data_IF_178805964436
#
_entry.id   IF_178805964436
#
_cell.length_a   1.000
_cell.length_b   1.000
_cell.length_c   1.000
_cell.angle_alpha   90.00
_cell.angle_beta   90.00
_cell.angle_gamma   90.00
#
_symmetry.space_group_name_H-M   'P 1'
#
loop_
_entity.id
_entity.type
_entity.pdbx_description
1 polymer ?
#
# COMPACT_ATOMS: atom_id res chain seq x y z
N UNK A 1 0.09 15.82 -17.84
CA UNK A 1 1.29 15.78 -17.16
C UNK A 1 0.98 14.24 -16.40
N UNK A 2 1.41 12.91 -16.53
CA UNK A 2 1.19 11.50 -15.98
C UNK A 2 2.53 11.44 -14.80
N UNK A 3 1.64 11.39 -13.59
CA UNK A 3 2.42 11.99 -12.42
C UNK A 3 2.35 10.25 -11.88
N UNK A 4 3.62 9.51 -12.09
CA UNK A 4 4.24 8.31 -11.53
C UNK A 4 3.11 8.15 -10.44
N UNK A 5 1.89 6.68 -10.30
CA UNK A 5 1.66 6.56 -9.02
C UNK A 5 2.53 6.36 -7.88
N UNK A 6 2.65 6.91 -7.14
CA UNK A 6 3.74 7.20 -6.15
C UNK A 6 3.18 6.01 -5.18
N UNK A 7 4.31 5.15 -4.69
CA UNK A 7 4.76 3.65 -3.83
C UNK A 7 5.31 4.04 -2.80
N UNK A 8 4.60 4.10 -1.49
CA UNK A 8 5.66 4.94 -0.50
C UNK A 8 6.18 3.44 0.72
N UNK A 9 7.04 2.87 0.47
CA UNK A 9 7.61 1.78 1.74
C UNK A 9 7.77 2.25 3.11
N UNK A 10 7.21 1.80 4.25
CA UNK A 10 7.60 2.46 4.91
C UNK A 10 8.11 1.18 5.91
N UNK A 11 9.38 1.45 6.61
CA UNK A 11 9.80 0.33 7.41
C UNK A 11 10.07 0.93 8.89
N UNK A 12 10.55 0.00 9.93
CA UNK A 12 9.88 -0.41 10.98
C UNK A 12 10.94 0.91 11.98
N UNK A 13 9.74 1.36 12.97
CA UNK A 13 10.23 2.30 14.00
C UNK A 13 8.72 2.89 14.51
N UNK A 14 8.02 3.13 13.63
CA UNK A 14 6.82 3.91 13.82
C UNK A 14 5.84 3.37 13.01
N UNK A 15 4.00 2.70 13.40
CA UNK A 15 3.11 2.96 12.41
C UNK A 15 2.90 4.42 11.69
N UNK A 16 2.94 4.31 10.26
CA UNK A 16 2.36 5.53 9.45
C UNK A 16 1.04 5.83 9.49
N UNK A 17 0.14 4.24 9.68
CA UNK A 17 -1.44 4.64 9.16
C UNK A 17 -1.46 6.32 10.15
N UNK A 18 -1.42 6.61 11.19
CA UNK A 18 -2.08 7.54 11.46
C UNK A 18 -1.91 8.65 11.04
N UNK A 19 -0.84 8.73 10.27
CA UNK A 19 -0.47 10.22 9.73
C UNK A 19 -0.83 10.06 7.97
N UNK A 20 -0.49 9.11 7.48
CA UNK A 20 -1.68 8.84 6.22
C UNK A 20 -2.72 9.31 6.15
N UNK A 21 -3.79 8.79 7.32
CA UNK A 21 -5.26 8.98 7.56
C UNK A 21 -5.12 10.84 7.50
N UNK A 22 -4.62 11.18 8.71
CA UNK A 22 -4.63 13.05 8.77
C UNK A 22 -4.43 13.31 7.27
N UNK A 23 -2.92 13.20 6.81
CA UNK A 23 -2.76 14.20 5.65
C UNK A 23 -3.91 13.82 4.55
N UNK A 24 -4.67 12.49 4.39
CA UNK A 24 -5.58 12.08 3.06
C UNK A 24 -6.83 13.12 3.73
N UNK A 25 -7.56 13.07 5.28
CA UNK A 25 -8.44 13.75 5.63
C UNK A 25 -7.83 14.91 5.51
N UNK A 26 -6.68 16.05 5.72
CA UNK A 26 -6.67 17.16 5.25
C UNK A 26 -6.28 17.58 3.75
N UNK A 27 -6.56 16.30 2.70
CA UNK A 27 -6.53 16.50 1.60
C UNK A 27 -7.78 15.99 1.05
N UNK A 28 -8.95 15.59 1.54
CA UNK A 28 -9.98 15.40 1.14
C UNK A 28 -10.38 13.79 0.59
N UNK A 29 -9.58 12.92 1.18
CA UNK A 29 -9.56 11.77 1.23
C UNK A 29 -9.36 11.04 2.39
N UNK A 30 -10.66 10.09 2.36
CA UNK A 30 -10.85 9.55 3.72
C UNK A 30 -12.11 8.61 4.01
N UNK A 31 -11.88 7.20 4.92
CA UNK A 31 -12.76 6.60 4.74
C UNK A 31 -14.41 6.79 4.63
N UNK A 32 -14.76 7.84 5.59
CA UNK A 32 -15.94 8.65 4.96
C UNK A 32 -16.62 9.00 4.23
N UNK A 33 -15.90 9.02 3.02
CA UNK A 33 -16.19 9.27 1.42
C UNK A 33 -15.60 8.01 0.72
N UNK A 34 -15.35 7.04 1.31
CA UNK A 34 -14.57 5.51 0.69
C UNK A 34 -13.55 6.21 -0.17
N UNK A 35 -12.86 7.52 -0.60
CA UNK A 35 -11.30 7.31 -1.04
C UNK A 35 -10.27 6.82 -0.67
N UNK A 36 -10.23 6.50 1.13
CA UNK A 36 -9.27 6.04 1.45
C UNK A 36 -9.74 4.13 1.95
N UNK A 37 -8.67 3.54 2.02
CA UNK A 37 -8.71 1.73 2.55
C UNK A 37 -7.52 1.42 3.20
N UNK A 38 -8.17 1.25 4.23
CA UNK A 38 -6.24 0.04 5.04
C UNK A 38 -6.93 -0.75 5.25
N UNK A 39 -5.61 -2.32 4.95
CA UNK A 39 -5.69 -2.97 4.49
C UNK A 39 -4.86 -4.05 5.21
N UNK A 40 -4.87 -4.20 6.08
CA UNK A 40 -3.99 -5.39 7.19
C UNK A 40 -3.51 -6.87 6.34
N UNK A 41 -2.37 -6.66 5.44
CA UNK A 41 -2.28 -7.99 4.54
C UNK A 41 -1.67 -9.54 5.73
N UNK A 42 -2.55 -10.60 5.58
CA UNK A 42 -2.58 -11.90 5.69
C UNK A 42 -3.22 -12.83 4.33
N UNK A 43 -3.30 -14.26 4.49
CA UNK A 43 -3.73 -14.78 4.11
C UNK A 43 -5.51 -14.36 3.31
N UNK A 44 -5.36 -14.65 2.13
CA UNK A 44 -6.88 -14.38 1.85
C UNK A 44 -6.91 -13.03 1.10
N UNK A 45 -6.48 -12.03 2.02
CA UNK A 45 -6.05 -10.37 1.55
C UNK A 45 -6.05 -10.14 0.14
N UNK A 46 -5.36 -10.89 -0.80
CA UNK A 46 -5.03 -10.77 -1.72
C UNK A 46 -5.82 -10.04 -3.06
N UNK A 47 -6.90 -11.16 -3.32
CA UNK A 47 -8.07 -10.74 -4.23
C UNK A 47 -8.72 -9.20 -3.49
N UNK A 48 -9.34 -9.26 -2.44
CA UNK A 48 -9.33 -7.97 -1.80
C UNK A 48 -8.57 -6.63 -2.29
N UNK A 49 -7.34 -6.79 -1.50
CA UNK A 49 -5.96 -5.46 -1.70
C UNK A 49 -6.04 -5.45 -3.66
N UNK A 50 -5.79 -6.46 -4.20
CA UNK A 50 -5.86 -6.02 -6.27
C UNK A 50 -7.07 -5.48 -6.20
N UNK A 51 -7.94 -5.63 -5.66
CA UNK A 51 -9.73 -4.90 -6.44
C UNK A 51 -9.48 -3.42 -5.89
N UNK A 52 -9.20 -3.46 -4.83
CA UNK A 52 -9.13 -1.81 -4.11
C UNK A 52 -8.21 -0.75 -4.88
N UNK A 53 -7.09 -1.57 -5.64
CA UNK A 53 -5.86 -0.91 -6.21
C UNK A 53 -6.48 -0.45 -7.52
N UNK A 54 -7.03 -1.51 -7.86
CA UNK A 54 -7.73 -1.34 -9.31
C UNK A 54 -8.71 -0.23 -9.22
N UNK A 55 -9.82 -0.27 -8.23
CA UNK A 55 -10.77 1.17 -7.51
C UNK A 55 -10.02 2.33 -7.70
N UNK A 56 -8.99 2.09 -7.22
CA UNK A 56 -8.69 3.38 -6.67
C UNK A 56 -7.78 3.58 -7.72
N UNK A 57 -7.40 2.97 -8.59
CA UNK A 57 -6.40 3.68 -9.79
C UNK A 57 -7.29 4.30 -10.90
N UNK A 58 -8.53 3.83 -11.05
CA UNK A 58 -9.39 4.63 -11.98
C UNK A 58 -10.14 5.40 -11.08
N UNK A 59 -10.61 5.77 -10.04
CA UNK A 59 -11.32 6.04 -9.28
C UNK A 59 -10.65 7.43 -8.98
N UNK A 60 -9.44 7.27 -8.44
CA UNK A 60 -8.54 8.18 -7.25
C UNK A 60 -9.48 7.84 -5.87
N UNK A 61 -8.22 7.57 -5.12
CA UNK A 61 -8.71 6.74 -3.89
C UNK A 61 -6.77 6.73 -3.34
N UNK A 62 -6.88 6.52 -2.01
CA UNK A 62 -5.57 5.86 -0.99
C UNK A 62 -5.79 4.56 -0.73
N UNK A 63 -4.89 3.48 -0.87
CA UNK A 63 -4.75 2.20 -0.52
C UNK A 63 -3.63 2.30 0.65
N UNK A 64 -4.04 1.71 1.61
CA UNK A 64 -2.84 1.36 2.54
C UNK A 64 -2.76 -0.18 2.82
N UNK A 65 -1.69 -0.94 1.95
CA UNK A 65 -1.32 -2.22 2.58
C UNK A 65 -0.41 -2.37 3.88
N UNK A 66 -1.05 -2.91 4.74
CA UNK A 66 0.00 -3.84 6.29
C UNK A 66 0.80 -4.39 6.20
N UNK A 67 2.08 -4.55 6.97
CA UNK A 67 2.35 -5.92 6.57
C UNK A 67 2.69 -6.97 5.32
N UNK A 68 2.40 -6.02 4.05
CA UNK A 68 3.03 -6.74 3.33
C UNK A 68 4.38 -7.49 2.93
N UNK A 69 5.28 -7.59 4.19
CA UNK A 69 6.28 -8.46 4.13
C UNK A 69 5.50 -9.86 4.78
N UNK A 70 4.55 -10.23 5.09
CA UNK A 70 4.12 -11.76 5.49
C UNK A 70 3.09 -12.23 4.07
N UNK A 71 3.55 -10.84 3.00
CA UNK A 71 2.82 -12.35 1.92
C UNK A 71 3.95 -12.00 0.68
N UNK A 72 4.88 -12.50 1.16
CA UNK A 72 6.29 -12.36 -0.13
C UNK A 72 6.43 -12.95 -1.37
N UNK A 73 5.12 -14.13 -1.31
CA UNK A 73 4.55 -14.31 -2.34
C UNK A 73 3.47 -14.00 -3.71
N UNK A 74 3.30 -12.90 -2.71
CA UNK A 74 2.08 -11.99 -3.27
C UNK A 74 2.50 -10.65 -3.72
N UNK A 75 3.61 -10.20 -3.28
CA UNK A 75 4.24 -8.86 -3.14
C UNK A 75 4.90 -8.90 -5.33
N UNK A 76 5.36 -9.76 -5.76
CA UNK A 76 5.50 -10.16 -6.81
C UNK A 76 4.63 -9.31 -8.05
N UNK A 77 3.37 -10.00 -7.72
CA UNK A 77 1.80 -9.97 -8.43
C UNK A 77 1.36 -8.67 -8.06
N UNK A 78 1.39 -7.83 -6.91
CA UNK A 78 1.75 -6.87 -6.80
C UNK A 78 1.95 -5.34 -7.36
N UNK A 79 3.49 -5.81 -7.31
CA UNK A 79 4.49 -5.01 -8.12
C UNK A 79 3.71 -4.98 -9.48
N UNK A 80 3.58 -5.88 -10.55
CA UNK A 80 3.05 -6.21 -11.61
C UNK A 80 1.74 -5.74 -11.38
N UNK A 81 0.55 -5.47 -10.99
CA UNK A 81 -0.14 -4.72 -10.91
C UNK A 81 -0.17 -3.36 -10.85
N UNK A 82 0.65 -2.90 -9.81
CA UNK A 82 0.99 -1.28 -10.09
C UNK A 82 1.20 -0.81 -11.12
N UNK A 83 2.42 -1.38 -11.91
CA UNK A 83 3.04 -1.20 -12.89
C UNK A 83 1.91 -1.20 -14.07
N UNK A 84 1.49 -2.02 -14.30
CA UNK A 84 -0.23 -1.87 -14.91
C UNK A 84 -0.89 -0.99 -14.96
N UNK A 85 -1.09 -0.59 -13.58
CA UNK A 85 -2.28 0.45 -13.19
C UNK A 85 -1.57 1.70 -13.15
N UNK A 86 -0.60 1.93 -13.64
CA UNK A 86 0.67 3.47 -13.44
C UNK A 86 -0.04 3.74 -14.55
N UNK A 87 -0.18 3.54 -15.86
CA UNK A 87 -0.09 3.86 -16.99
C UNK A 87 -1.28 4.70 -17.34
N UNK A 88 -2.23 4.58 -17.07
CA UNK A 88 -3.65 5.59 -16.88
C UNK A 88 -4.49 5.79 -15.48
N UNK A 89 -3.43 5.70 -14.47
CA UNK A 89 -3.63 6.19 -12.95
C UNK A 89 -4.54 6.97 -12.97
N UNK A 90 -5.69 7.59 -12.16
CA UNK A 90 -6.44 8.82 -11.51
C UNK A 90 -5.05 9.52 -10.66
N UNK A 91 -5.28 10.89 -10.79
CA UNK A 91 -4.23 11.73 -10.79
C UNK A 91 -3.91 11.67 -9.07
N UNK A 92 -5.15 11.42 -8.05
CA UNK A 92 -5.70 11.26 -6.96
C UNK A 92 -4.99 9.74 -6.20
N UNK A 93 -4.92 8.69 -7.05
CA UNK A 93 -4.46 7.11 -6.63
C UNK A 93 -2.90 7.33 -5.86
N UNK A 94 -2.72 7.19 -4.76
CA UNK A 94 -1.66 6.68 -3.92
C UNK A 94 -2.03 5.23 -3.43
N UNK A 95 -1.12 4.53 -3.56
CA UNK A 95 -0.50 2.96 -2.85
C UNK A 95 0.50 3.24 -1.73
N UNK A 96 0.10 3.10 -0.41
CA UNK A 96 0.56 3.08 0.61
C UNK A 96 1.46 1.77 1.04
N UNK A 97 2.81 1.24 1.62
CA UNK A 97 2.97 0.06 2.03
C UNK A 97 3.96 0.16 3.04
N UNK A 98 3.13 -1.19 4.29
CA UNK A 98 3.97 -0.76 5.30
C UNK A 98 4.50 -2.57 5.37
N UNK A 99 6.21 -2.36 5.36
CA UNK A 99 6.67 -3.60 5.43
C UNK A 99 8.05 -3.70 6.76
N UNK A 100 8.04 -5.02 7.43
CA UNK A 100 9.26 -4.87 8.79
C UNK A 100 10.23 -5.53 7.66
N UNK A 101 11.24 -4.85 8.03
CA UNK A 101 12.64 -5.44 7.40
C UNK A 101 12.88 -6.75 7.43
N UNK A 102 13.62 -7.31 6.38
CA UNK A 102 13.66 -8.58 6.50
C UNK A 102 14.73 -9.11 8.02
N UNK A 103 14.94 -10.10 8.72
CA UNK A 103 15.82 -10.56 9.45
C UNK A 103 16.71 -10.54 9.12
N UNK A 104 17.74 -9.42 9.93
CA UNK A 104 19.46 -9.68 9.39
C UNK A 104 20.10 -10.61 9.86
N UNK A 105 20.76 -10.75 8.80
CA UNK A 105 22.06 -12.27 8.92
C UNK A 105 22.17 -12.57 10.02
N UNK A 106 22.65 -11.40 10.93
CA UNK A 106 22.69 -11.17 12.52
C UNK A 106 22.65 -12.22 13.03
N UNK A 107 21.37 -12.36 13.29
CA UNK A 107 20.13 -12.94 14.08
C UNK A 107 20.11 -14.29 13.56
N UNK A 108 20.40 -14.89 12.75
CA UNK A 108 20.78 -16.50 12.55
C UNK A 108 21.44 -17.27 13.27
N UNK A 109 22.84 -16.68 14.00
CA UNK A 109 24.19 -17.03 14.46
C UNK A 109 24.05 -16.73 16.13
N UNK A 110 22.83 -17.12 16.87
CA UNK A 110 22.38 -16.50 17.99
C UNK A 110 22.81 -17.54 18.41
N UNK A 111 23.90 -18.73 19.07
CA UNK A 111 24.23 -19.92 20.06
C UNK A 111 23.24 -19.96 20.90
#
# INVERSE_FOLDING_TARGET
>A
SNKPPFFFVLFAGVDPTPWVENLGRELGISNENKRFMNISMGQGQEAPAEAVVKRFAKEGGWVMLQNCHLMSSWVPRLERLLEVVAEDAHKDFRCFISAEPPPMASMRNMP
#
